data_IF_578265688223
#
_entry.id   IF_578265688223
#
_cell.length_a   1.000
_cell.length_b   1.000
_cell.length_c   1.000
_cell.angle_alpha   90.00
_cell.angle_beta   90.00
_cell.angle_gamma   90.00
#
_symmetry.space_group_name_H-M   'P 1'
#
loop_
_entity.id
_entity.type
_entity.pdbx_description
1 polymer ?
#
# COMPACT_ATOMS: atom_id res chain seq x y z
N UNK A 1 25.33 7.14 -30.22
CA UNK A 1 25.25 8.92 -30.22
C UNK A 1 23.65 8.89 -30.19
N UNK A 2 22.74 8.06 -28.78
CA UNK A 2 21.75 8.59 -28.68
C UNK A 2 20.54 9.72 -28.89
N UNK A 3 20.49 10.54 -29.79
CA UNK A 3 19.83 11.71 -29.66
C UNK A 3 18.80 11.98 -28.89
N UNK A 4 18.50 12.41 -27.50
CA UNK A 4 17.80 12.84 -26.55
C UNK A 4 16.82 13.96 -26.95
N UNK A 5 16.55 14.44 -28.03
CA UNK A 5 15.51 14.98 -29.04
C UNK A 5 13.99 14.46 -29.85
N UNK A 6 13.90 12.92 -29.32
CA UNK A 6 12.90 11.94 -29.72
C UNK A 6 11.96 12.16 -28.38
N UNK A 7 10.86 12.33 -28.20
CA UNK A 7 9.83 12.20 -27.64
C UNK A 7 10.09 11.84 -26.24
N UNK A 8 10.46 13.32 -25.43
CA UNK A 8 8.97 13.24 -23.96
C UNK A 8 7.42 13.37 -24.51
N UNK A 9 7.08 12.17 -24.89
CA UNK A 9 5.94 12.14 -24.32
C UNK A 9 5.12 12.44 -23.28
N UNK A 10 3.72 12.57 -22.85
CA UNK A 10 3.58 13.05 -21.61
C UNK A 10 2.79 11.65 -21.39
N UNK A 11 3.27 11.61 -20.06
CA UNK A 11 2.45 10.57 -19.28
C UNK A 11 1.71 10.74 -18.92
N UNK A 12 0.45 10.59 -19.15
CA UNK A 12 -1.32 10.51 -18.87
C UNK A 12 -1.10 10.78 -17.48
N UNK A 13 -1.64 11.78 -16.46
CA UNK A 13 -1.79 11.47 -15.41
C UNK A 13 -3.05 11.29 -14.88
N UNK A 14 -3.01 10.25 -14.89
CA UNK A 14 -4.12 8.96 -14.04
C UNK A 14 -4.78 10.25 -12.70
N UNK A 15 -5.98 11.12 -13.37
CA UNK A 15 -6.97 12.23 -12.48
C UNK A 15 -7.74 11.34 -11.53
N UNK A 16 -7.20 11.68 -10.34
CA UNK A 16 -7.80 11.04 -9.06
C UNK A 16 -9.35 12.23 -8.88
N UNK A 17 -10.31 11.92 -9.22
CA UNK A 17 -11.43 12.69 -9.51
C UNK A 17 -12.24 11.95 -8.33
N UNK A 18 -11.98 13.11 -7.53
CA UNK A 18 -13.00 13.51 -5.88
C UNK A 18 -14.01 13.70 -6.27
N UNK A 19 -14.80 12.98 -5.93
CA UNK A 19 -16.41 13.91 -6.16
C UNK A 19 -16.80 14.69 -4.94
N UNK A 20 -16.96 15.50 -4.39
CA UNK A 20 -17.54 16.63 -4.06
C UNK A 20 -18.54 16.33 -4.37
N UNK A 21 -19.64 15.42 -3.38
CA UNK A 21 -21.01 15.99 -2.93
C UNK A 21 -21.82 15.89 -2.18
N UNK A 22 -21.90 17.44 -2.02
CA UNK A 22 -22.98 18.15 -1.20
C UNK A 22 -24.20 17.67 -0.61
N UNK A 23 -24.52 17.85 0.85
CA UNK A 23 -25.71 17.80 1.12
C UNK A 23 -26.08 18.54 2.43
N UNK A 24 -26.64 19.85 2.42
CA UNK A 24 -27.56 20.60 2.95
C UNK A 24 -28.62 19.99 2.42
N UNK A 25 -29.79 19.71 3.76
CA UNK A 25 -30.90 19.54 4.05
C UNK A 25 -30.75 18.64 5.33
N UNK A 26 -31.22 19.13 5.95
CA UNK A 26 -31.87 20.08 7.19
C UNK A 26 -33.17 19.25 7.50
N UNK A 27 -33.18 19.26 8.68
CA UNK A 27 -34.15 18.94 9.80
C UNK A 27 -35.37 17.81 9.10
N UNK A 28 -35.89 17.29 10.07
CA UNK A 28 -37.00 16.51 10.67
C UNK A 28 -36.76 15.53 11.41
N UNK A 29 -37.14 16.26 12.73
CA UNK A 29 -38.17 15.53 14.07
C UNK A 29 -37.46 14.42 14.77
N UNK A 30 -36.94 14.29 15.74
CA UNK A 30 -37.04 13.34 17.21
C UNK A 30 -38.34 13.16 16.54
N UNK A 31 -37.92 10.88 16.40
CA UNK A 31 -39.30 10.66 17.05
C UNK A 31 -38.14 9.53 17.47
N UNK A 32 -38.74 9.59 18.55
CA UNK A 32 -38.86 8.49 19.82
C UNK A 32 -38.18 7.15 20.03
N UNK A 33 -37.41 7.12 21.05
CA UNK A 33 -36.40 5.64 21.30
C UNK A 33 -37.84 4.52 21.18
N UNK A 34 -37.69 3.46 20.75
CA UNK A 34 -38.61 2.42 20.67
C UNK A 34 -37.82 1.77 21.56
N UNK A 35 -38.12 1.15 22.68
CA UNK A 35 -37.92 -0.68 23.56
C UNK A 35 -38.63 -1.01 22.85
N UNK A 36 -37.96 -1.85 22.01
CA UNK A 36 -39.00 -3.13 21.70
C UNK A 36 -37.29 -4.05 21.50
N UNK A 37 -36.88 -4.30 22.47
CA UNK A 37 -35.69 -5.84 22.85
C UNK A 37 -36.23 -6.95 23.09
N UNK A 38 -37.50 -7.45 23.02
CA UNK A 38 -38.02 -8.80 23.35
C UNK A 38 -39.25 -9.90 22.28
N UNK A 39 -39.57 -9.22 21.48
CA UNK A 39 -40.43 -9.23 20.41
C UNK A 39 -39.72 -9.38 19.20
N UNK A 40 -38.46 -8.90 18.65
CA UNK A 40 -38.40 -9.26 17.68
C UNK A 40 -37.33 -10.55 17.10
N UNK A 41 -36.82 -10.94 18.43
CA UNK A 41 -35.83 -12.47 18.23
C UNK A 41 -37.07 -13.03 18.19
N UNK A 42 -38.02 -13.02 18.27
CA UNK A 42 -38.94 -14.49 18.48
C UNK A 42 -39.15 -14.81 16.63
N UNK A 43 -39.20 -13.67 15.93
CA UNK A 43 -39.74 -13.50 13.96
C UNK A 43 -38.57 -14.10 13.43
N UNK A 44 -37.21 -13.69 13.81
CA UNK A 44 -36.15 -14.38 13.52
C UNK A 44 -35.85 -15.96 14.29
N UNK A 45 -36.42 -16.30 14.97
CA UNK A 45 -36.29 -17.92 15.53
C UNK A 45 -37.18 -18.50 14.26
N UNK A 46 -38.40 -18.03 14.27
CA UNK A 46 -39.30 -18.88 13.58
C UNK A 46 -39.23 -19.06 11.91
N UNK A 47 -38.23 -18.01 11.49
CA UNK A 47 -38.35 -17.85 10.02
C UNK A 47 -37.18 -19.22 9.61
N UNK A 48 -38.14 -20.08 8.25
CA UNK A 48 -36.87 -20.85 7.88
C UNK A 48 -35.55 -20.23 7.37
N UNK A 49 -34.70 -21.59 7.31
CA UNK A 49 -32.84 -21.21 7.48
C UNK A 49 -32.60 -20.37 6.35
N UNK A 50 -33.44 -21.09 4.97
CA UNK A 50 -33.35 -20.27 3.44
C UNK A 50 -33.41 -19.09 3.36
N UNK A 51 -34.54 -18.43 4.48
CA UNK A 51 -35.11 -17.12 4.34
C UNK A 51 -33.70 -16.24 5.23
N UNK A 52 -33.45 -16.68 6.06
CA UNK A 52 -32.42 -16.27 6.72
C UNK A 52 -30.66 -15.92 6.10
N UNK A 53 -30.65 -16.77 5.56
CA UNK A 53 -29.47 -17.08 4.80
C UNK A 53 -29.64 -15.95 3.81
N UNK A 54 -30.87 -16.13 3.00
CA UNK A 54 -30.91 -15.07 1.98
C UNK A 54 -31.49 -13.16 2.57
N UNK A 55 -31.62 -13.24 3.58
CA UNK A 55 -31.53 -11.99 4.26
C UNK A 55 -30.19 -11.80 4.77
N UNK A 56 -29.23 -12.70 5.07
CA UNK A 56 -27.61 -12.06 5.63
C UNK A 56 -26.84 -12.40 3.86
N UNK A 57 -27.34 -12.91 3.09
CA UNK A 57 -26.32 -12.52 1.66
C UNK A 57 -26.66 -11.35 1.09
N UNK A 58 -27.41 -10.31 1.85
CA UNK A 58 -27.41 -9.10 1.21
C UNK A 58 -27.02 -7.95 2.31
N UNK A 59 -26.65 -8.58 3.65
CA UNK A 59 -25.88 -7.61 4.47
C UNK A 59 -24.50 -7.34 4.41
N UNK A 60 -24.16 -6.39 4.41
CA UNK A 60 -22.19 -6.09 4.19
C UNK A 60 -21.52 -7.13 5.70
N UNK A 61 -20.25 -7.14 5.58
CA UNK A 61 -19.65 -7.69 6.67
C UNK A 61 -19.74 -7.48 7.80
N UNK A 62 -19.71 -5.81 8.19
CA UNK A 62 -19.80 -5.09 9.49
C UNK A 62 -21.08 -5.68 9.86
N UNK A 63 -22.45 -5.50 9.53
CA UNK A 63 -23.97 -5.92 9.58
C UNK A 63 -23.54 -7.43 10.06
N UNK A 64 -23.20 -8.15 9.33
CA UNK A 64 -22.59 -9.61 9.88
C UNK A 64 -22.07 -9.85 10.89
N UNK A 65 -20.82 -9.13 11.34
CA UNK A 65 -20.49 -9.29 12.79
C UNK A 65 -21.11 -8.52 13.67
N UNK A 66 -21.95 -7.65 13.77
CA UNK A 66 -22.88 -7.65 14.33
C UNK A 66 -24.04 -8.37 14.76
N UNK A 67 -24.80 -9.08 13.75
CA UNK A 67 -25.21 -9.82 13.74
C UNK A 67 -25.02 -10.80 14.69
N UNK A 68 -23.47 -11.62 14.25
CA UNK A 68 -22.95 -12.57 15.10
C UNK A 68 -23.10 -12.77 16.52
N UNK A 69 -23.14 -11.51 16.95
CA UNK A 69 -23.82 -10.87 18.23
C UNK A 69 -24.85 -11.56 19.06
N UNK A 70 -25.56 -11.18 18.43
CA UNK A 70 -27.29 -11.15 18.67
C UNK A 70 -27.55 -12.69 19.69
N UNK A 71 -27.18 -13.79 18.83
CA UNK A 71 -27.74 -14.94 19.01
C UNK A 71 -26.93 -16.09 18.94
N UNK A 72 -26.99 -17.35 19.63
CA UNK A 72 -26.23 -18.97 18.93
C UNK A 72 -26.95 -19.06 18.09
N UNK A 73 -28.14 -18.83 17.64
CA UNK A 73 -28.25 -19.49 16.37
C UNK A 73 -27.82 -18.56 14.88
N UNK A 74 -28.10 -17.46 15.23
CA UNK A 74 -27.95 -16.08 14.14
C UNK A 74 -26.14 -16.23 14.29
N UNK A 75 -25.42 -17.08 14.90
CA UNK A 75 -24.22 -16.78 15.02
C UNK A 75 -23.77 -18.09 14.27
N UNK A 76 -24.22 -18.86 13.62
CA UNK A 76 -23.67 -20.12 12.76
C UNK A 76 -24.22 -19.86 11.44
N UNK A 77 -25.09 -19.38 11.12
CA UNK A 77 -25.82 -18.59 9.51
C UNK A 77 -24.52 -17.51 9.11
N UNK A 78 -24.48 -16.52 10.06
CA UNK A 78 -23.80 -15.57 9.90
C UNK A 78 -21.34 -15.93 10.05
N UNK A 79 -21.51 -17.24 9.95
CA UNK A 79 -20.42 -17.36 10.30
C UNK A 79 -20.20 -18.48 9.01
N UNK A 80 -21.09 -19.13 8.44
CA UNK A 80 -21.13 -19.80 7.16
C UNK A 80 -20.76 -18.65 5.96
N UNK A 81 -21.82 -17.31 5.76
CA UNK A 81 -21.77 -16.34 5.52
C UNK A 81 -20.62 -15.74 5.08
N UNK A 82 -20.15 -15.64 6.42
CA UNK A 82 -18.98 -14.62 6.50
C UNK A 82 -17.63 -15.27 6.10
N UNK A 83 -17.53 -17.09 6.36
CA UNK A 83 -16.92 -17.74 6.08
C UNK A 83 -16.66 -17.78 4.55
N UNK A 84 -17.63 -17.78 3.59
CA UNK A 84 -17.83 -18.35 2.30
C UNK A 84 -17.37 -16.93 1.34
N UNK A 85 -17.83 -15.75 2.27
CA UNK A 85 -17.33 -13.99 1.45
C UNK A 85 -16.20 -13.90 2.01
N UNK A 86 -15.12 -14.35 3.02
CA UNK A 86 -14.17 -14.03 3.46
C UNK A 86 -13.07 -15.06 2.42
N UNK A 87 -13.93 -16.04 2.43
CA UNK A 87 -12.66 -17.17 1.19
C UNK A 87 -12.51 -16.62 -0.03
N UNK A 88 -13.72 -16.03 -0.36
CA UNK A 88 -13.73 -15.49 -1.98
C UNK A 88 -13.26 -14.62 -2.03
N UNK A 89 -12.64 -13.73 -0.97
CA UNK A 89 -11.92 -12.32 -0.82
C UNK A 89 -9.88 -13.03 -1.06
N UNK A 90 -10.43 -13.35 0.06
CA UNK A 90 -9.09 -14.35 0.22
C UNK A 90 -8.68 -15.13 -1.39
N UNK A 91 -9.06 -15.83 -1.84
CA UNK A 91 -8.96 -16.26 -3.26
C UNK A 91 -8.55 -15.26 -4.40
N UNK A 92 -9.26 -13.78 -4.29
CA UNK A 92 -9.12 -13.12 -5.15
C UNK A 92 -7.51 -11.71 -4.75
N UNK A 93 -7.48 -11.89 -3.33
CA UNK A 93 -6.15 -11.37 -2.74
C UNK A 93 -4.97 -12.37 -3.39
N UNK A 94 -5.01 -13.42 -3.40
CA UNK A 94 -3.86 -14.32 -3.55
C UNK A 94 -3.64 -14.43 -5.38
N UNK A 95 -5.24 -14.34 -5.92
CA UNK A 95 -4.68 -13.82 -7.48
C UNK A 95 -4.20 -12.46 -7.62
N UNK A 96 -4.29 -11.71 -7.03
CA UNK A 96 -3.94 -10.12 -7.32
C UNK A 96 -2.46 -10.24 -6.82
N UNK A 97 -2.33 -10.82 -5.79
CA UNK A 97 -0.49 -11.20 -4.86
C UNK A 97 -0.39 -11.88 -6.58
N UNK A 98 -0.71 -12.78 -7.21
CA UNK A 98 -0.02 -13.63 -8.15
C UNK A 98 0.69 -12.84 -9.14
N UNK A 99 -0.20 -11.97 -9.55
CA UNK A 99 -0.35 -11.16 -10.63
C UNK A 99 0.55 -9.60 -10.23
N UNK A 100 0.42 -9.27 -9.41
CA UNK A 100 1.48 -8.44 -9.08
C UNK A 100 3.07 -8.37 -8.14
N UNK A 101 3.21 -10.11 -7.65
CA UNK A 101 4.47 -10.63 -8.32
C UNK A 101 4.90 -11.09 -9.67
N UNK A 102 4.41 -11.37 -10.51
CA UNK A 102 4.74 -11.70 -11.17
C UNK A 102 5.12 -10.49 -12.32
N UNK A 103 4.20 -9.27 -11.94
CA UNK A 103 4.42 -7.94 -12.75
C UNK A 103 5.57 -7.41 -12.26
N UNK A 104 6.16 -7.45 -10.83
CA UNK A 104 7.35 -6.99 -10.19
C UNK A 104 8.40 -7.72 -10.68
N UNK A 105 8.42 -8.79 -10.54
CA UNK A 105 9.37 -9.76 -11.25
C UNK A 105 9.87 -9.34 -12.46
N UNK A 106 9.07 -9.26 -13.28
CA UNK A 106 8.66 -8.94 -15.18
C UNK A 106 9.79 -7.23 -15.17
N UNK A 107 9.20 -6.39 -14.33
CA UNK A 107 9.80 -5.19 -14.22
C UNK A 107 11.18 -4.86 -13.97
N UNK A 108 11.40 -5.79 -12.17
CA UNK A 108 12.74 -5.60 -11.82
C UNK A 108 13.34 -6.60 -13.15
N UNK A 109 13.17 -7.39 -13.71
CA UNK A 109 14.29 -7.58 -14.45
C UNK A 109 14.32 -7.17 -15.57
N UNK A 110 13.62 -6.30 -16.34
CA UNK A 110 13.46 -5.30 -17.45
C UNK A 110 14.13 -4.52 -17.47
N UNK A 111 14.08 -3.61 -15.71
CA UNK A 111 14.60 -2.55 -15.61
C UNK A 111 16.10 -2.40 -14.74
N UNK A 112 16.48 -3.62 -14.47
CA UNK A 112 17.61 -3.97 -13.36
C UNK A 112 19.01 -3.55 -14.40
N UNK A 113 19.04 -3.95 -15.71
CA UNK A 113 19.96 -3.73 -17.01
C UNK A 113 20.49 -2.39 -16.80
N UNK A 114 19.16 -1.64 -17.01
CA UNK A 114 18.94 0.01 -17.16
C UNK A 114 19.48 1.10 -15.71
N UNK A 115 19.06 0.13 -14.74
CA UNK A 115 20.09 0.81 -12.97
C UNK A 115 21.49 0.49 -13.31
N UNK A 116 21.98 -1.07 -13.39
CA UNK A 116 23.31 -1.24 -14.13
C UNK A 116 24.21 -0.76 -15.03
N UNK A 117 23.28 0.30 -15.65
CA UNK A 117 23.93 1.36 -16.85
C UNK A 117 24.25 2.32 -16.05
N UNK A 118 23.07 2.97 -15.70
CA UNK A 118 23.65 4.24 -14.94
C UNK A 118 24.07 3.86 -13.26
N UNK A 119 24.43 3.35 -12.95
CA UNK A 119 25.61 3.12 -12.05
C UNK A 119 26.68 2.66 -12.46
N UNK A 120 27.00 2.57 -13.60
CA UNK A 120 28.49 2.33 -14.38
C UNK A 120 28.30 3.98 -14.56
N UNK A 121 27.61 4.67 -15.01
CA UNK A 121 28.29 5.99 -15.91
C UNK A 121 28.75 6.50 -14.43
N UNK A 122 28.15 6.78 -13.39
CA UNK A 122 28.28 7.04 -11.76
C UNK A 122 30.21 6.80 -11.46
N UNK A 123 30.46 5.85 -12.02
CA UNK A 123 31.77 5.16 -11.62
C UNK A 123 32.90 5.83 -11.05
N UNK A 124 33.35 6.68 -12.37
CA UNK A 124 33.95 7.67 -12.79
C UNK A 124 34.00 8.96 -12.13
N UNK A 125 33.35 9.06 -11.33
CA UNK A 125 33.41 10.40 -10.63
C UNK A 125 34.32 10.68 -10.03
N UNK A 126 35.19 12.14 -10.65
CA UNK A 126 36.02 12.86 -10.11
C UNK A 126 36.09 14.00 -9.32
N UNK A 127 36.79 14.78 -8.58
CA UNK A 127 36.16 15.41 -7.58
C UNK A 127 37.31 16.59 -8.25
N UNK A 128 37.66 16.82 -9.16
CA UNK A 128 38.38 17.67 -10.29
C UNK A 128 37.37 18.48 -10.97
N UNK A 129 36.22 18.35 -11.40
CA UNK A 129 34.96 19.00 -11.70
C UNK A 129 34.57 19.89 -10.77
N UNK A 130 34.41 19.17 -9.99
CA UNK A 130 33.92 20.21 -8.77
C UNK A 130 34.56 20.90 -8.47
N UNK A 131 35.73 20.80 -8.32
CA UNK A 131 36.93 21.66 -7.60
C UNK A 131 36.97 23.17 -8.70
N UNK A 132 36.59 22.57 -10.39
CA UNK A 132 37.16 23.55 -11.41
C UNK A 132 35.71 24.32 -11.63
N UNK A 133 34.46 23.76 -11.26
CA UNK A 133 33.33 24.69 -11.44
C UNK A 133 33.34 25.78 -10.51
N UNK A 134 33.96 25.45 -9.15
CA UNK A 134 33.91 26.01 -8.00
C UNK A 134 34.83 27.14 -7.94
N UNK A 135 35.18 26.97 -9.19
CA UNK A 135 36.58 28.66 -9.18
C UNK A 135 36.56 29.63 -9.84
N UNK A 136 35.06 29.48 -10.25
CA UNK A 136 34.73 30.86 -10.97
C UNK A 136 33.51 31.21 -10.07
N UNK A 137 34.43 32.81 -10.39
CA UNK A 137 34.23 34.21 -9.86
C UNK A 137 32.86 34.29 -10.17
N UNK A 138 32.18 34.60 -11.53
CA UNK A 138 30.73 34.57 -11.66
C UNK A 138 30.34 33.86 -12.79
N UNK A 139 29.85 32.56 -12.52
CA UNK A 139 29.33 31.41 -13.21
C UNK A 139 28.54 31.82 -14.30
N UNK A 140 28.15 30.99 -15.08
CA UNK A 140 27.10 31.13 -16.61
C UNK A 140 26.23 30.77 -15.78
N UNK A 141 24.76 31.06 -16.01
CA UNK A 141 23.42 30.55 -15.12
C UNK A 141 23.53 29.09 -15.38
N UNK A 142 24.06 28.70 -16.64
CA UNK A 142 23.62 26.99 -17.08
C UNK A 142 24.04 26.35 -15.69
N UNK A 143 25.76 26.54 -15.53
CA UNK A 143 26.67 26.32 -14.62
C UNK A 143 25.88 25.71 -13.41
N UNK A 144 25.44 27.23 -13.12
CA UNK A 144 24.77 27.89 -11.63
C UNK A 144 23.72 26.75 -11.24
N UNK A 145 22.75 26.67 -12.21
CA UNK A 145 21.79 25.88 -12.25
C UNK A 145 22.31 24.44 -11.90
N UNK A 146 23.30 23.53 -12.79
CA UNK A 146 23.60 22.32 -12.78
C UNK A 146 24.15 22.33 -11.23
N UNK A 147 24.87 23.06 -11.06
CA UNK A 147 25.65 23.26 -9.52
C UNK A 147 24.46 23.17 -8.68
N UNK A 148 23.35 23.87 -8.88
CA UNK A 148 22.05 24.09 -7.54
C UNK A 148 20.88 22.16 -7.63
N UNK A 149 21.34 21.92 -8.66
CA UNK A 149 21.07 20.39 -8.96
C UNK A 149 21.60 19.30 -7.89
N UNK A 150 22.75 19.71 -8.27
CA UNK A 150 24.04 18.85 -7.47
C UNK A 150 23.66 19.24 -5.79
N UNK A 151 23.16 20.12 -5.48
CA UNK A 151 23.50 20.84 -4.25
C UNK A 151 21.60 19.90 -3.49
N UNK A 152 21.13 20.20 -4.35
CA UNK A 152 19.25 19.44 -4.21
C UNK A 152 19.35 18.28 -3.83
N UNK A 153 19.83 17.62 -5.20
CA UNK A 153 20.00 15.64 -4.76
C UNK A 153 20.90 15.54 -3.24
N UNK A 154 22.03 16.29 -2.60
CA UNK A 154 22.66 15.95 -1.38
C UNK A 154 22.06 16.50 -0.25
N UNK A 155 21.37 17.63 -0.05
CA UNK A 155 20.81 18.27 0.89
C UNK A 155 19.80 18.34 1.11
N UNK A 156 19.14 18.15 -0.19
CA UNK A 156 17.37 18.04 -0.36
C UNK A 156 17.06 19.34 -0.40
N UNK A 157 15.40 19.55 0.03
CA UNK A 157 14.65 20.67 0.15
C UNK A 157 15.45 21.95 1.19
N UNK A 158 15.98 21.51 2.24
CA UNK A 158 16.39 21.87 3.42
C UNK A 158 17.32 23.11 2.92
N UNK A 159 17.47 23.12 1.85
CA UNK A 159 18.88 24.03 1.11
C UNK A 159 18.04 25.45 0.80
N UNK A 160 16.78 25.40 0.25
CA UNK A 160 15.86 26.13 -0.65
C UNK A 160 15.06 26.94 0.37
N UNK A 161 15.30 28.34 0.27
CA UNK A 161 14.76 29.23 0.92
C UNK A 161 13.34 28.87 1.78
N UNK A 162 13.15 29.33 2.74
CA UNK A 162 11.75 28.71 3.07
C UNK A 162 10.32 29.19 2.34
N UNK A 163 10.58 30.47 2.01
CA UNK A 163 9.83 31.00 0.97
C UNK A 163 9.45 31.07 -0.65
N UNK A 164 10.20 29.82 -0.81
CA UNK A 164 10.18 28.92 -2.30
C UNK A 164 8.64 28.29 -2.13
N UNK A 165 7.79 28.45 -2.68
CA UNK A 165 6.71 28.06 -3.75
C UNK A 165 6.92 26.63 -4.11
N UNK A 166 6.90 25.88 -3.83
CA UNK A 166 7.46 24.19 -4.60
C UNK A 166 6.53 24.36 -5.76
N UNK A 167 5.44 25.21 -6.11
CA UNK A 167 5.45 25.07 -7.64
C UNK A 167 6.25 26.06 -8.95
N UNK A 168 7.26 27.06 -8.25
CA UNK A 168 8.23 27.77 -9.13
C UNK A 168 9.33 27.95 -8.52
N UNK A 169 10.32 26.89 -8.36
CA UNK A 169 11.41 26.98 -8.31
C UNK A 169 12.38 27.60 -8.90
N UNK A 170 12.34 27.99 -9.46
CA UNK A 170 13.02 29.52 -10.04
C UNK A 170 13.41 30.40 -9.18
N UNK A 171 12.03 31.06 -9.01
CA UNK A 171 11.85 32.22 -7.97
C UNK A 171 12.95 32.01 -6.22
N UNK A 172 13.34 30.87 -6.25
CA UNK A 172 14.07 30.89 -5.03
C UNK A 172 15.40 29.42 -5.40
N UNK A 173 16.27 29.93 -6.65
CA UNK A 173 17.70 29.51 -6.58
C UNK A 173 18.53 29.91 -4.95
N UNK A 174 19.38 29.01 -5.04
CA UNK A 174 20.00 29.27 -4.07
C UNK A 174 21.26 30.83 -4.73
N UNK A 175 21.90 31.78 -4.08
CA UNK A 175 23.35 32.33 -4.15
C UNK A 175 24.33 31.65 -5.07
N UNK A 176 24.78 32.40 -5.75
CA UNK A 176 25.80 31.15 -6.44
C UNK A 176 27.27 30.89 -5.01
N UNK A 177 27.31 31.88 -3.90
CA UNK A 177 28.18 32.00 -3.14
C UNK A 177 28.05 30.66 -1.84
N UNK A 178 26.81 30.51 -1.73
CA UNK A 178 25.76 29.26 -1.10
C UNK A 178 26.12 28.04 -1.49
N UNK A 179 25.85 27.73 -2.94
CA UNK A 179 26.40 26.73 -3.92
C UNK A 179 27.78 26.09 -3.88
N UNK A 180 28.92 27.57 -4.16
CA UNK A 180 29.81 27.47 -3.89
C UNK A 180 30.82 26.63 -2.54
N UNK A 181 29.97 27.41 -1.40
CA UNK A 181 30.13 26.89 0.21
C UNK A 181 30.17 25.34 0.06
N UNK A 182 29.20 25.10 -0.55
CA UNK A 182 28.35 23.79 0.02
C UNK A 182 28.85 22.83 -1.19
N UNK A 183 29.67 23.12 -2.14
CA UNK A 183 30.16 22.09 -3.26
C UNK A 183 31.44 22.46 -2.89
N UNK A 184 32.29 23.16 -2.21
CA UNK A 184 33.41 22.93 -1.24
C UNK A 184 34.22 22.28 -0.37
N UNK A 185 33.06 21.80 0.24
CA UNK A 185 32.64 20.92 1.44
C UNK A 185 33.74 19.66 1.11
N UNK A 186 34.37 18.94 2.03
CA UNK A 186 34.98 17.73 1.89
C UNK A 186 33.87 16.44 1.81
N UNK A 187 32.57 16.85 2.56
CA UNK A 187 31.67 15.95 2.76
C UNK A 187 30.74 15.82 1.52
N UNK A 188 30.69 17.21 0.66
CA UNK A 188 30.07 17.04 -0.51
C UNK A 188 30.42 16.31 -1.98
N UNK A 189 32.29 16.75 -1.79
CA UNK A 189 33.20 16.05 -2.35
C UNK A 189 33.00 14.27 -2.79
N UNK A 190 33.10 14.01 -1.51
CA UNK A 190 33.18 12.65 -0.83
C UNK A 190 31.75 11.97 -1.40
N UNK A 191 30.68 12.75 -1.05
CA UNK A 191 29.44 12.41 -1.50
C UNK A 191 29.63 12.26 -3.10
N UNK A 192 29.79 13.22 -3.92
CA UNK A 192 29.82 13.12 -5.54
C UNK A 192 30.63 11.66 -5.74
N UNK A 193 31.88 11.42 -5.34
CA UNK A 193 32.67 10.06 -5.40
C UNK A 193 31.99 8.99 -5.37
N UNK A 194 31.61 9.01 -4.62
CA UNK A 194 30.56 7.93 -3.66
C UNK A 194 29.08 7.86 -4.48
N UNK A 195 28.68 8.58 -5.81
CA UNK A 195 27.74 8.42 -6.08
C UNK A 195 26.70 6.95 -6.51
N UNK A 196 27.65 6.09 -6.95
CA UNK A 196 27.68 5.34 -7.58
C UNK A 196 27.29 3.99 -6.58
N UNK A 197 27.45 4.54 -5.05
CA UNK A 197 26.60 3.43 -4.40
C UNK A 197 25.67 4.07 -3.05
N UNK A 198 25.59 5.77 -3.80
CA UNK A 198 24.64 6.73 -2.62
C UNK A 198 23.53 6.96 -3.52
N UNK A 199 23.54 6.76 -5.07
CA UNK A 199 22.41 7.28 -5.74
C UNK A 199 21.19 6.68 -5.14
N UNK A 200 20.93 5.38 -4.64
CA UNK A 200 20.00 4.97 -4.39
C UNK A 200 19.20 5.65 -3.10
N UNK A 201 19.89 6.05 -2.01
CA UNK A 201 19.82 7.28 -0.64
C UNK A 201 19.36 8.25 -1.00
N UNK A 202 19.36 8.90 -2.33
CA UNK A 202 18.74 9.69 -2.32
C UNK A 202 16.95 10.00 -2.86
N UNK A 203 16.40 11.25 -1.61
CA UNK A 203 14.89 11.17 -1.88
C UNK A 203 14.56 11.35 -2.97
N UNK A 204 13.28 10.68 -3.59
CA UNK A 204 12.60 10.80 -4.70
C UNK A 204 11.58 12.03 -4.37
N UNK A 205 11.66 12.72 -3.80
CA UNK A 205 10.87 14.28 -3.66
C UNK A 205 12.31 15.02 -4.27
N UNK A 206 13.49 14.94 -3.78
CA UNK A 206 14.59 15.44 -4.39
C UNK A 206 14.76 15.47 -5.88
N UNK A 207 14.67 14.41 -6.09
CA UNK A 207 14.52 13.79 -8.00
C UNK A 207 13.60 14.77 -8.48
N UNK A 208 12.29 14.66 -7.96
CA UNK A 208 10.78 15.71 -8.55
C UNK A 208 11.44 16.85 -9.01
N UNK A 209 11.82 17.23 -7.70
CA UNK A 209 12.36 18.95 -7.74
C UNK A 209 13.63 19.77 -8.65
N UNK A 210 14.69 18.69 -8.92
CA UNK A 210 15.68 18.77 -10.07
C UNK A 210 15.19 18.64 -10.83
N UNK A 211 14.26 17.63 -11.28
CA UNK A 211 13.30 17.02 -12.74
C UNK A 211 12.64 18.66 -13.26
N UNK A 212 11.75 19.35 -12.23
CA UNK A 212 11.38 20.15 -12.51
C UNK A 212 11.84 21.66 -12.82
N UNK A 213 13.42 21.62 -12.06
CA UNK A 213 14.02 22.60 -12.35
C UNK A 213 14.63 22.57 -13.69
N UNK A 214 15.02 21.22 -14.61
CA UNK A 214 15.77 21.45 -15.71
C UNK A 214 14.81 21.44 -16.65
N UNK A 215 13.16 20.69 -16.52
CA UNK A 215 12.54 21.14 -17.37
C UNK A 215 12.18 22.56 -17.95
N UNK A 216 11.85 23.92 -16.76
CA UNK A 216 11.37 24.84 -16.55
C UNK A 216 12.61 25.84 -16.98
N UNK A 217 13.99 25.55 -16.86
CA UNK A 217 15.39 26.31 -17.92
C UNK A 217 15.82 25.91 -19.21
N UNK A 218 14.77 26.24 -20.28
CA UNK A 218 15.25 26.01 -21.60
C UNK A 218 16.65 26.38 -21.64
N UNK A 219 17.29 26.97 -21.36
CA UNK A 219 18.78 27.18 -21.05
C UNK A 219 19.58 25.80 -21.44
N UNK A 220 19.30 24.70 -20.21
CA UNK A 220 20.09 24.06 -19.78
C UNK A 220 19.83 22.60 -20.64
N UNK A 221 20.75 23.14 -21.76
CA UNK A 221 21.50 22.05 -23.16
C UNK A 221 22.66 21.54 -22.93
N UNK A 222 23.08 20.29 -23.55
CA UNK A 222 24.37 19.39 -23.23
C UNK A 222 24.82 20.84 -24.19
N UNK A 223 24.89 20.89 -25.58
CA UNK A 223 25.75 21.74 -25.69
C UNK A 223 25.66 23.08 -25.56
N UNK A 224 24.60 23.89 -25.15
CA UNK A 224 25.14 25.01 -24.68
C UNK A 224 26.05 24.98 -23.25
N UNK A 225 25.41 23.81 -22.34
CA UNK A 225 26.78 23.75 -21.40
C UNK A 225 28.35 23.60 -22.00
N UNK A 226 28.11 22.14 -22.71
CA UNK A 226 29.38 22.06 -23.36
C UNK A 226 30.66 23.16 -24.02
N UNK A 227 29.73 24.20 -24.35
CA UNK A 227 30.51 25.32 -25.15
C UNK A 227 30.66 26.49 -23.49
N UNK A 228 30.16 26.77 -22.61
CA UNK A 228 30.37 27.62 -21.39
C UNK A 228 31.29 26.91 -20.25
N UNK A 229 31.01 25.85 -20.49
CA UNK A 229 31.59 25.17 -19.06
C UNK A 229 31.75 23.45 -18.83
N UNK A 230 33.10 23.20 -19.49
CA UNK A 230 33.22 22.09 -19.76
C UNK A 230 33.16 20.91 -18.39
N UNK A 231 33.63 20.97 -17.37
CA UNK A 231 33.31 20.75 -16.05
C UNK A 231 31.66 20.64 -15.88
N UNK A 232 30.91 22.09 -16.15
CA UNK A 232 29.40 21.88 -16.21
C UNK A 232 28.75 20.53 -17.49
N UNK A 233 29.61 20.15 -17.99
CA UNK A 233 28.69 19.88 -19.06
C UNK A 233 28.54 18.46 -18.99
N UNK A 234 29.70 17.67 -17.86
CA UNK A 234 29.91 16.46 -17.45
C UNK A 234 28.90 16.25 -15.48
N UNK A 235 28.90 17.27 -15.65
CA UNK A 235 27.95 17.80 -14.17
C UNK A 235 26.86 17.32 -14.24
N UNK A 236 25.77 18.26 -15.75
CA UNK A 236 24.56 17.83 -16.29
C UNK A 236 24.41 16.12 -16.56
N UNK A 237 25.63 15.49 -17.28
CA UNK A 237 25.30 14.30 -17.66
C UNK A 237 25.19 13.52 -16.39
N UNK A 238 26.12 13.93 -15.13
CA UNK A 238 26.32 12.90 -13.88
C UNK A 238 24.43 13.41 -13.03
N UNK A 239 23.94 14.29 -13.18
CA UNK A 239 22.33 14.59 -12.89
C UNK A 239 21.58 13.95 -13.94
N UNK A 240 21.51 13.89 -15.39
CA UNK A 240 20.68 13.40 -15.68
C UNK A 240 20.65 11.48 -15.52
N UNK A 241 22.01 11.00 -15.56
CA UNK A 241 22.10 9.84 -14.94
C UNK A 241 21.69 9.49 -13.24
N UNK A 242 21.26 10.47 -12.60
CA UNK A 242 20.72 10.41 -11.21
C UNK A 242 19.42 10.13 -11.51
N UNK A 243 18.67 11.18 -11.65
CA UNK A 243 17.66 11.51 -12.30
C UNK A 243 16.98 10.68 -12.81
N UNK A 244 17.04 9.76 -14.33
CA UNK A 244 17.07 8.21 -14.56
C UNK A 244 17.22 7.41 -13.99
N UNK A 245 18.15 7.32 -12.90
CA UNK A 245 18.29 6.01 -12.16
C UNK A 245 16.93 6.02 -10.95
N UNK A 246 16.89 7.44 -9.98
CA UNK A 246 15.82 7.60 -9.23
C UNK A 246 14.02 7.28 -9.81
N UNK A 247 13.78 7.79 -11.21
CA UNK A 247 12.46 7.52 -11.71
C UNK A 247 12.73 5.69 -11.50
N UNK A 248 13.46 5.16 -12.44
CA UNK A 248 13.45 3.56 -12.54
C UNK A 248 12.96 3.09 -11.64
N UNK A 249 14.35 3.61 -10.46
CA UNK A 249 14.51 2.56 -9.18
C UNK A 249 12.77 3.03 -8.82
N UNK A 250 12.23 3.97 -8.37
CA UNK A 250 10.65 4.26 -8.04
C UNK A 250 9.31 3.53 -8.60
N UNK A 251 10.17 3.15 -9.55
CA UNK A 251 9.16 2.45 -10.55
C UNK A 251 8.94 1.03 -9.48
N UNK A 252 10.07 0.24 -9.77
CA UNK A 252 10.48 -0.99 -9.08
C UNK A 252 10.04 -0.47 -7.45
N UNK A 253 10.13 -0.11 -6.76
CA UNK A 253 9.76 0.42 -5.02
C UNK A 253 8.53 0.66 -5.10
N UNK A 254 7.94 1.00 -6.09
CA UNK A 254 6.18 1.15 -6.36
C UNK A 254 5.24 -0.24 -6.44
N UNK A 255 5.94 -0.91 -7.63
CA UNK A 255 5.52 -1.96 -7.61
C UNK A 255 5.56 -2.90 -6.22
N UNK A 256 7.29 -3.10 -5.76
CA UNK A 256 7.42 -3.64 -4.59
C UNK A 256 6.17 -3.10 -3.21
N UNK A 257 6.11 -1.84 -3.23
CA UNK A 257 5.29 -1.54 -1.78
C UNK A 257 3.91 -1.79 -2.30
N UNK A 258 3.31 -2.47 -3.64
CA UNK A 258 1.49 -2.57 -3.90
C UNK A 258 1.98 -4.25 -3.52
N UNK A 259 2.65 -4.49 -3.98
CA UNK A 259 2.80 -6.36 -3.48
C UNK A 259 3.11 -6.28 -1.89
N UNK A 260 4.00 -5.74 -1.27
CA UNK A 260 3.87 -6.10 0.20
C UNK A 260 2.95 -5.62 1.24
N UNK A 261 1.88 -4.69 0.19
CA UNK A 261 0.38 -4.38 0.74
C UNK A 261 -0.57 -5.60 0.90
N UNK A 262 -0.27 -6.17 -0.24
CA UNK A 262 -1.37 -7.72 -1.05
C UNK A 262 -0.93 -8.23 0.41
N UNK A 263 0.09 -8.50 0.51
CA UNK A 263 1.12 -9.77 1.71
C UNK A 263 0.16 -9.92 2.49
N UNK A 264 0.21 -8.45 3.50
CA UNK A 264 0.18 -7.91 4.55
C UNK A 264 -1.52 -8.30 4.99
N UNK A 265 -2.31 -7.56 3.41
CA UNK A 265 -3.97 -7.86 3.81
C UNK A 265 -3.84 -9.53 3.72
N UNK A 266 -3.63 -10.38 2.93
CA UNK A 266 -3.48 -11.64 2.88
C UNK A 266 -3.27 -12.14 4.20
N UNK A 267 -2.46 -11.96 4.78
CA UNK A 267 -1.84 -12.53 6.00
C UNK A 267 -2.88 -12.05 7.15
N UNK A 268 -3.43 -11.14 7.24
CA UNK A 268 -4.50 -10.57 7.90
C UNK A 268 -5.63 -11.39 8.39
N UNK A 269 -6.32 -11.52 6.61
CA UNK A 269 -7.66 -12.18 5.96
C UNK A 269 -7.55 -13.43 6.64
N UNK A 270 -5.70 -14.47 6.48
CA UNK A 270 -6.17 -15.52 6.80
C UNK A 270 -6.07 -16.04 8.37
N UNK A 271 -5.10 -15.65 8.99
CA UNK A 271 -5.60 -15.41 9.78
C UNK A 271 -6.87 -15.11 11.47
N UNK A 272 -8.13 -14.29 10.39
CA UNK A 272 -9.36 -13.86 10.84
C UNK A 272 -9.80 -15.22 10.32
N UNK A 273 -10.12 -15.55 8.81
CA UNK A 273 -10.68 -16.69 8.43
C UNK A 273 -10.31 -17.99 9.57
N UNK A 274 -8.87 -18.05 9.41
CA UNK A 274 -8.60 -19.42 11.11
C UNK A 274 -9.63 -19.14 12.24
N UNK A 275 -9.51 -17.94 12.78
CA UNK A 275 -10.15 -17.76 14.27
C UNK A 275 -11.99 -17.87 13.77
N UNK A 276 -12.56 -17.81 12.38
CA UNK A 276 -13.97 -18.29 12.37
C UNK A 276 -13.48 -19.89 12.36
N UNK A 277 -12.87 -20.36 11.69
CA UNK A 277 -12.68 -21.86 11.37
C UNK A 277 -13.14 -22.51 12.62
N UNK A 278 -12.16 -22.19 13.44
CA UNK A 278 -11.48 -22.80 14.78
C UNK A 278 -13.29 -22.70 15.60
N UNK A 279 -13.92 -21.69 15.76
CA UNK A 279 -14.79 -21.56 16.37
C UNK A 279 -16.21 -22.28 15.71
N UNK A 280 -15.85 -22.47 14.14
CA UNK A 280 -17.48 -23.39 13.66
C UNK A 280 -16.86 -24.89 14.43
N UNK A 281 -15.44 -25.45 14.05
CA UNK A 281 -14.83 -26.75 14.44
C UNK A 281 -15.61 -26.96 15.92
N UNK A 282 -15.08 -25.85 16.78
CA UNK A 282 -15.80 -26.24 18.08
C UNK A 282 -17.32 -26.52 18.33
N UNK A 283 -17.67 -25.37 17.70
CA UNK A 283 -19.69 -25.87 17.69
C UNK A 283 -20.11 -27.09 17.12
N UNK A 284 -19.52 -27.53 16.11
CA UNK A 284 -19.41 -29.17 15.89
C UNK A 284 -19.53 -29.62 16.54
N UNK A 285 -18.45 -29.77 17.19
CA UNK A 285 -17.79 -30.51 18.16
C UNK A 285 -18.76 -30.85 19.60
N UNK A 286 -19.24 -29.89 19.58
CA UNK A 286 -20.33 -29.07 21.43
C UNK A 286 -21.70 -30.09 20.78
N UNK A 287 -22.04 -29.49 19.29
CA UNK A 287 -22.98 -30.32 18.64
C UNK A 287 -22.98 -31.74 19.39
N UNK A 288 -22.11 -32.62 18.55
CA UNK A 288 -21.75 -33.62 18.28
C UNK A 288 -22.34 -34.40 19.69
N UNK A 289 -21.40 -33.69 20.63
CA UNK A 289 -21.12 -34.40 21.85
C UNK A 289 -22.40 -34.59 22.72
N UNK A 290 -23.38 -33.17 22.73
CA UNK A 290 -24.65 -33.22 22.94
C UNK A 290 -25.37 -34.43 22.13
N UNK A 291 -25.74 -34.51 21.29
CA UNK A 291 -26.22 -35.53 20.69
C UNK A 291 -25.83 -37.12 21.04
N UNK A 292 -24.83 -37.26 21.46
CA UNK A 292 -23.80 -38.55 21.57
C UNK A 292 -24.94 -38.79 23.49
N UNK A 293 -24.53 -37.68 24.64
CA UNK A 293 -24.88 -37.98 25.29
C UNK A 293 -26.73 -37.84 25.66
N UNK A 294 -27.52 -37.11 24.74
CA UNK A 294 -28.88 -37.37 24.67
C UNK A 294 -29.59 -39.07 23.82
N UNK A 295 -28.01 -39.62 23.21
CA UNK A 295 -28.54 -41.11 22.30
C UNK A 295 -28.25 -41.95 24.03
N UNK A 296 -27.71 -41.34 24.74
CA UNK A 296 -26.82 -42.23 25.90
C UNK A 296 -28.14 -42.64 27.23
N UNK A 297 -28.36 -41.38 27.53
CA UNK A 297 -29.89 -41.16 27.89
C UNK A 297 -31.30 -41.60 27.41
N UNK A 298 -31.25 -41.78 26.25
CA UNK A 298 -32.38 -42.59 26.17
C UNK A 298 -32.13 -44.41 25.98
N UNK A 299 -30.67 -44.87 26.01
CA UNK A 299 -30.75 -46.18 26.22
C UNK A 299 -30.60 -46.65 27.60
N UNK A 300 -30.35 -45.93 28.32
CA UNK A 300 -30.48 -46.10 29.67
C UNK A 300 -31.81 -46.27 30.05
N UNK A 301 -32.88 -45.20 30.02
CA UNK A 301 -34.24 -45.10 30.25
C UNK A 301 -34.87 -46.47 29.62
N UNK A 302 -34.78 -46.79 28.22
CA UNK A 302 -35.41 -48.48 27.94
C UNK A 302 -35.11 -49.03 28.50
N UNK A 303 -34.48 -49.62 29.58
CA UNK A 303 -33.84 -51.02 29.96
C UNK A 303 -34.76 -50.94 31.43
N UNK A 304 -35.05 -49.67 31.82
CA UNK A 304 -36.11 -49.91 33.12
C UNK A 304 -37.56 -50.26 33.10
N UNK A 305 -38.17 -49.66 31.80
CA UNK A 305 -39.41 -50.11 31.64
C UNK A 305 -39.70 -51.25 31.17
N UNK A 306 -39.01 -52.39 31.25
CA UNK A 306 -39.13 -54.29 30.85
C UNK A 306 -39.02 -54.73 32.31
N UNK A 307 -38.98 -54.20 32.86
CA UNK A 307 -38.79 -54.86 34.75
C UNK A 307 -40.24 -54.49 36.12
N UNK A 308 -40.71 -53.32 35.46
CA UNK A 308 -41.98 -53.42 35.91
C UNK A 308 -43.03 -53.86 35.69
N UNK A 309 -43.20 -54.69 34.72
CA UNK A 309 -44.65 -55.08 34.39
C UNK A 309 -45.18 -56.77 34.35
N UNK A 310 -43.77 -57.29 35.17
CA UNK A 310 -43.69 -58.36 35.75
C UNK A 310 -44.58 -58.73 37.13
N UNK A 311 -44.84 -57.53 37.78
CA UNK A 311 -44.74 -57.94 39.51
C UNK A 311 -46.62 -57.37 40.10
N UNK A 312 -47.27 -57.37 38.59
CA UNK A 312 -48.84 -57.69 38.76
C UNK A 312 -49.71 -58.42 38.38
N UNK A 313 -48.83 -59.72 38.54
CA UNK A 313 -49.43 -61.02 38.06
C UNK A 313 -49.51 -61.81 39.08
N UNK A 314 -49.29 -61.48 40.15
CA UNK A 314 -49.41 -63.11 41.08
C UNK A 314 -50.09 -62.83 42.90
N UNK A 315 -51.51 -62.24 42.31
CA UNK A 315 -52.03 -62.06 43.46
C UNK A 315 -53.30 -62.21 43.05
N UNK A 316 -54.14 -63.38 42.89
CA UNK A 316 -55.07 -64.27 42.51
C UNK A 316 -54.62 -65.89 42.47
N UNK A 317 -55.06 -66.35 43.61
CA UNK A 317 -55.61 -67.83 43.50
C UNK A 317 -54.72 -68.87 44.72
N UNK A 318 -55.86 -68.61 45.50
CA UNK A 318 -55.74 -70.18 46.19
C UNK A 318 -54.87 -69.84 47.38
#
# INVERSE_FOLDING_TARGET
MIGIKKQLHPINSVSSRKPALSKKLANTKRISTVNTTKSDESLLLNLPSEIILLIFKNLSIVELKKARLLSKYLKSFTNYILNSRLTQINENLEKDLKKSSTSYKELEFSLTPHLSHYRNFLRNLTSNEVTEATWYSSPPAELHTVCTCLCILKFGKSILKPNANLDNPTGSMLGWLEVKKLMGKYSFKNWFQDLRITVEKIKFENIKIVEKLIQQDLNITYERLREVSQPGYKMLIVVAAVLQFGIVNEDILTERRIKVSLEKRLEGLGKYLEVIRKVEVANTEAVVSVFNETKVVKKSSASTSSKNKVRMALVSQV
#
